data_IF_292697593238
#
_entry.id   IF_292697593238
#
_cell.length_a   1.000
_cell.length_b   1.000
_cell.length_c   1.000
_cell.angle_alpha   90.00
_cell.angle_beta   90.00
_cell.angle_gamma   90.00
#
_symmetry.space_group_name_H-M   'P 1'
#
loop_
_entity.id
_entity.type
_entity.pdbx_description
1 polymer ?
#
# COMPACT_ATOMS: atom_id res chain seq x y z
N UNK A 1 -13.02 -20.03 16.87
CA UNK A 1 -12.92 -19.43 15.66
C UNK A 1 -12.15 -18.07 16.18
N UNK A 2 -11.24 -17.16 15.96
CA UNK A 2 -10.32 -16.20 16.20
C UNK A 2 -11.33 -14.66 15.58
N UNK A 3 -12.12 -14.18 16.52
CA UNK A 3 -12.93 -13.10 16.21
C UNK A 3 -12.39 -11.87 15.02
N UNK A 4 -11.03 -12.16 14.86
CA UNK A 4 -10.11 -10.92 14.03
C UNK A 4 -9.64 -11.42 12.75
N UNK A 5 -10.02 -13.01 12.74
CA UNK A 5 -9.32 -13.56 11.00
C UNK A 5 -10.73 -13.55 10.26
N UNK A 6 -10.18 -13.24 9.57
CA UNK A 6 -10.75 -13.29 7.66
C UNK A 6 -10.06 -14.11 6.95
N UNK A 7 -10.79 -14.37 5.79
CA UNK A 7 -10.30 -14.90 4.57
C UNK A 7 -9.23 -13.66 4.14
N UNK A 8 -10.32 -12.95 3.84
CA UNK A 8 -9.47 -11.58 3.12
C UNK A 8 -8.94 -10.25 4.06
N UNK A 9 -8.45 -9.81 3.52
CA UNK A 9 -7.85 -8.60 4.69
C UNK A 9 -9.21 -7.79 4.69
N UNK A 10 -9.90 -6.95 5.64
CA UNK A 10 -11.23 -6.35 5.43
C UNK A 10 -10.80 -4.98 6.04
N UNK A 11 -11.65 -4.04 5.36
CA UNK A 11 -11.00 -2.76 5.53
C UNK A 11 -11.13 -1.51 6.74
N UNK A 12 -12.13 -2.68 7.92
CA UNK A 12 -11.96 -1.97 9.28
C UNK A 12 -10.33 -1.99 9.62
N UNK A 13 -9.80 -2.97 9.42
CA UNK A 13 -7.78 -3.36 9.57
C UNK A 13 -7.23 -2.10 9.59
N UNK A 14 -7.44 -1.10 8.38
CA UNK A 14 -6.62 0.01 7.79
C UNK A 14 -6.52 0.91 8.81
N UNK A 15 -7.18 1.06 9.79
CA UNK A 15 -6.88 1.77 10.88
C UNK A 15 -5.35 1.69 11.64
N UNK A 16 -5.54 0.22 11.55
CA UNK A 16 -4.23 -0.35 12.09
C UNK A 16 -2.77 -0.11 11.44
N UNK A 17 -2.89 0.45 10.38
CA UNK A 17 -2.01 0.62 9.31
C UNK A 17 -0.74 1.52 9.64
N UNK A 18 -1.73 2.77 10.04
CA UNK A 18 -1.72 4.36 9.95
C UNK A 18 -0.22 4.74 10.36
N UNK A 19 -0.11 3.87 11.21
CA UNK A 19 1.48 4.90 11.84
C UNK A 19 2.56 3.74 11.83
N UNK A 20 2.52 3.03 10.39
CA UNK A 20 4.09 1.96 10.29
C UNK A 20 4.94 2.20 9.60
N UNK A 21 5.16 3.75 8.99
CA UNK A 21 5.64 4.06 7.87
C UNK A 21 6.23 5.38 7.73
N UNK A 22 6.70 5.90 6.86
CA UNK A 22 6.43 7.18 6.63
C UNK A 22 5.22 8.23 6.60
N UNK A 23 5.36 9.94 6.58
CA UNK A 23 4.79 10.40 5.88
C UNK A 23 3.84 10.32 5.05
N UNK A 24 4.07 9.73 4.30
CA UNK A 24 3.66 9.24 2.38
C UNK A 24 2.53 8.25 3.12
N UNK A 25 2.60 7.19 3.62
CA UNK A 25 2.26 5.93 3.62
C UNK A 25 0.72 6.41 4.56
N UNK A 26 1.21 7.33 5.74
CA UNK A 26 0.04 7.57 6.70
C UNK A 26 -1.19 8.88 6.02
N UNK A 27 -1.05 9.55 5.27
CA UNK A 27 -1.45 10.25 4.34
C UNK A 27 -2.12 9.47 3.07
N UNK A 28 -1.84 8.12 2.80
CA UNK A 28 -2.69 7.64 2.10
C UNK A 28 -3.43 6.89 2.96
N UNK A 29 -3.24 6.14 4.03
CA UNK A 29 -3.90 5.32 4.82
C UNK A 29 -5.24 6.72 5.59
N UNK A 30 -4.95 7.89 5.80
CA UNK A 30 -5.52 8.85 6.41
C UNK A 30 -6.50 9.23 5.51
N UNK A 31 -6.69 9.18 3.43
CA UNK A 31 -7.48 9.38 3.07
C UNK A 31 -8.51 8.10 3.13
N UNK A 32 -7.85 6.54 2.46
CA UNK A 32 -8.43 5.19 2.92
C UNK A 32 -9.35 5.67 3.62
N UNK A 33 -9.31 6.07 5.10
CA UNK A 33 -10.18 6.09 6.11
C UNK A 33 -11.16 6.89 6.12
N UNK A 34 -11.20 8.10 5.23
CA UNK A 34 -12.27 9.54 4.99
C UNK A 34 -13.43 8.47 3.72
N UNK A 35 -12.86 7.62 2.93
CA UNK A 35 -13.78 6.76 2.08
C UNK A 35 -15.11 5.84 2.91
N UNK A 36 -15.69 5.51 1.99
CA UNK A 36 -16.69 4.64 2.69
C UNK A 36 -16.07 3.13 1.97
N UNK A 37 -16.76 2.26 2.22
CA UNK A 37 -15.68 0.93 2.28
C UNK A 37 -16.27 0.37 0.95
N UNK A 38 -17.17 0.79 0.17
CA UNK A 38 -17.06 0.72 -1.18
C UNK A 38 -16.80 1.68 -2.60
N UNK A 39 -16.08 2.19 -1.71
CA UNK A 39 -15.36 3.32 -2.51
C UNK A 39 -14.32 2.63 -3.72
N UNK A 40 -13.96 2.96 -4.60
CA UNK A 40 -12.89 2.24 -5.98
C UNK A 40 -11.83 2.56 -5.28
N UNK A 41 -11.23 3.40 -4.63
CA UNK A 41 -9.79 3.71 -3.60
C UNK A 41 -10.00 3.11 -2.45
N UNK A 42 -10.59 2.69 -2.01
CA UNK A 42 -10.79 1.69 -0.52
C UNK A 42 -10.43 0.76 -0.54
N UNK A 43 -11.33 0.00 -2.32
CA UNK A 43 -11.32 -1.47 -2.72
C UNK A 43 -9.73 -1.57 -2.89
N UNK A 44 -9.46 -0.65 -3.47
CA UNK A 44 -8.13 -0.48 -4.06
C UNK A 44 -6.81 -0.56 -3.30
N UNK A 45 -6.63 0.03 -2.47
CA UNK A 45 -6.46 -0.67 -1.01
C UNK A 45 -6.51 -1.70 -0.40
N UNK A 46 -7.84 -2.15 -0.52
CA UNK A 46 -7.63 -3.40 0.15
C UNK A 46 -7.27 -4.41 -0.32
N UNK A 47 -7.45 -4.24 -2.08
CA UNK A 47 -7.11 -5.60 -2.90
C UNK A 47 -4.88 -5.24 -2.68
N UNK A 48 -4.08 -3.56 -2.40
CA UNK A 48 -2.87 -3.94 -2.32
C UNK A 48 -2.80 -4.86 -1.54
N UNK A 49 -3.21 -5.00 -0.36
CA UNK A 49 -3.05 -5.73 0.81
C UNK A 49 -3.14 -6.99 0.87
N UNK A 50 -4.61 -7.51 0.37
CA UNK A 50 -4.41 -8.50 -0.13
C UNK A 50 -3.77 -9.30 -0.92
N UNK A 51 -2.68 -8.49 -1.98
CA UNK A 51 -1.40 -9.17 -2.51
C UNK A 51 -0.41 -8.90 -1.70
N UNK A 52 -0.05 -7.72 -1.24
CA UNK A 52 1.22 -8.14 -0.26
C UNK A 52 1.35 -8.64 0.71
N UNK A 53 0.02 -9.19 1.45
CA UNK A 53 -0.09 -10.45 2.10
C UNK A 53 0.02 -11.76 1.98
N UNK A 54 -0.31 -11.68 0.77
CA UNK A 54 -0.87 -12.81 -0.04
C UNK A 54 -1.91 -13.77 0.41
N UNK A 55 -3.45 -13.03 0.75
CA UNK A 55 -4.25 -13.66 1.87
C UNK A 55 -5.50 -14.98 0.58
N UNK A 56 -5.00 -14.67 -0.75
CA UNK A 56 -5.68 -15.74 -1.70
C UNK A 56 -5.41 -16.31 -1.23
N UNK A 57 -3.82 -16.94 -0.46
CA UNK A 57 -3.70 -18.73 0.00
C UNK A 57 -3.36 -18.19 1.27
N UNK A 58 -4.12 -17.70 2.07
CA UNK A 58 -4.37 -18.06 3.50
C UNK A 58 -5.63 -18.74 3.88
N UNK A 59 -5.34 -20.11 4.92
CA UNK A 59 -6.56 -21.33 4.82
C UNK A 59 -6.78 -21.37 6.41
N UNK A 60 -7.33 -22.04 7.04
CA UNK A 60 -7.52 -21.98 8.18
C UNK A 60 -6.86 -22.53 8.69
N UNK A 61 -5.57 -23.32 8.35
CA UNK A 61 -4.56 -24.07 8.84
C UNK A 61 -3.26 -23.67 8.79
N UNK A 62 -3.38 -22.05 8.42
CA UNK A 62 -1.99 -21.73 7.69
C UNK A 62 -1.93 -20.19 9.30
N UNK A 63 -0.18 -20.40 9.22
CA UNK A 63 -0.08 -19.36 10.39
C UNK A 63 -0.67 -18.17 10.85
N UNK A 64 -0.97 -17.85 9.36
CA UNK A 64 -1.46 -16.14 8.99
C UNK A 64 -3.01 -16.22 9.58
N UNK A 65 -3.52 -17.18 9.42
CA UNK A 65 -5.20 -17.21 9.89
C UNK A 65 -4.93 -17.17 11.68
N UNK A 66 -4.12 -17.36 12.06
CA UNK A 66 -3.96 -17.58 13.38
C UNK A 66 -3.97 -16.19 14.02
N UNK A 67 -2.73 -15.29 13.48
CA UNK A 67 -2.04 -14.18 14.22
C UNK A 67 -3.64 -12.76 13.88
N UNK A 68 -4.60 -12.65 13.13
CA UNK A 68 -5.83 -12.04 12.45
C UNK A 68 -5.26 -11.34 11.88
N UNK A 69 -5.98 -10.60 10.71
CA UNK A 69 -5.66 -9.79 9.71
C UNK A 69 -5.09 -8.72 9.68
N UNK A 70 -5.30 -8.01 11.08
CA UNK A 70 -4.69 -6.75 10.88
C UNK A 70 -3.09 -7.37 11.71
N UNK A 71 -2.92 -8.08 12.61
CA UNK A 71 -1.45 -8.37 13.21
C UNK A 71 -0.54 -8.61 11.34
N UNK A 72 -1.35 -9.51 10.55
CA UNK A 72 -0.67 -10.05 9.63
C UNK A 72 -0.78 -9.10 8.77
N UNK A 73 -1.41 -8.19 8.43
CA UNK A 73 -1.32 -6.73 7.37
C UNK A 73 -0.10 -5.61 8.14
N UNK A 74 -0.13 -5.30 9.46
CA UNK A 74 0.62 -4.80 10.03
C UNK A 74 2.43 -5.39 9.88
N UNK A 75 2.70 -6.77 9.99
CA UNK A 75 4.19 -7.30 9.27
C UNK A 75 4.38 -6.87 8.11
N UNK A 76 3.43 -7.07 7.70
CA UNK A 76 3.79 -7.13 5.80
C UNK A 76 4.37 -6.12 5.67
N UNK A 77 3.69 -4.63 6.18
CA UNK A 77 3.84 -3.14 6.25
C UNK A 77 5.01 -2.85 6.55
N UNK A 78 5.54 -3.13 7.45
CA UNK A 78 6.34 -2.28 8.21
C UNK A 78 7.33 -3.69 8.01
N UNK A 79 7.20 -4.92 7.20
CA UNK A 79 8.33 -5.16 6.97
C UNK A 79 8.61 -5.46 5.42
N UNK A 80 7.57 -4.39 4.52
CA UNK A 80 7.95 -4.19 3.39
C UNK A 80 9.38 -3.32 2.93
N UNK A 81 10.25 -3.88 2.38
CA UNK A 81 11.53 -3.55 2.19
C UNK A 81 11.78 -2.45 1.07
N UNK A 82 10.53 -2.04 0.12
CA UNK A 82 10.42 -0.57 -0.50
C UNK A 82 10.27 0.60 -0.40
N UNK A 83 10.42 1.41 -0.91
CA UNK A 83 10.18 2.97 0.25
C UNK A 83 8.66 3.25 0.19
N UNK A 84 7.80 4.39 0.76
CA UNK A 84 6.62 4.72 0.88
C UNK A 84 6.07 4.90 -0.45
N UNK A 85 6.49 5.38 -1.42
CA UNK A 85 6.60 5.40 -2.74
C UNK A 85 6.75 4.27 -3.62
N UNK A 86 7.07 2.87 -3.42
CA UNK A 86 6.73 2.06 -3.96
C UNK A 86 5.42 1.24 -3.38
N UNK A 87 5.22 1.57 -2.16
CA UNK A 87 3.84 1.27 -1.82
C UNK A 87 3.13 1.89 -2.16
N UNK A 88 2.97 3.41 -2.47
CA UNK A 88 2.11 4.36 -3.13
C UNK A 88 1.94 4.01 -4.92
N UNK A 89 3.17 3.90 -5.44
CA UNK A 89 3.08 2.99 -6.96
C UNK A 89 1.96 1.44 -6.72
N UNK A 90 2.33 0.63 -6.08
CA UNK A 90 1.81 -0.34 -5.90
C UNK A 90 0.25 -0.54 -5.83
N UNK A 91 -0.29 0.84 -4.81
CA UNK A 91 -1.43 1.27 -4.24
C UNK A 91 -2.55 1.63 -5.77
N UNK A 92 -1.62 2.15 -6.57
CA UNK A 92 -1.83 3.05 -8.01
C UNK A 92 -2.44 2.12 -9.18
N UNK A 93 -1.29 0.94 -9.15
CA UNK A 93 -1.47 -0.13 -9.82
C UNK A 93 -2.79 -1.11 -9.03
N UNK A 94 -3.13 -1.25 -8.07
CA UNK A 94 -4.55 -1.52 -7.60
C UNK A 94 -5.36 -0.92 -7.59
N UNK A 95 -5.65 0.47 -8.22
CA UNK A 95 -6.42 1.38 -8.50
C UNK A 95 -6.68 1.57 -9.75
N UNK A 96 -5.71 1.19 -11.10
CA UNK A 96 -6.12 1.06 -11.81
C UNK A 96 -6.76 -0.31 -12.55
N UNK A 97 -5.92 -1.25 -11.74
CA UNK A 97 -6.35 -2.78 -11.71
C UNK A 97 -8.14 -2.65 -11.46
N UNK A 98 -8.72 -2.27 -10.08
CA UNK A 98 -10.03 -2.27 -9.80
C UNK A 98 -10.88 -1.37 -10.78
N UNK A 99 -10.21 -0.43 -11.57
CA UNK A 99 -11.08 0.51 -12.34
C UNK A 99 -10.65 -0.36 -13.85
N UNK A 100 -10.58 -0.57 -13.95
CA UNK A 100 -10.89 -1.47 -15.50
C UNK A 100 -11.58 -2.49 -15.37
N UNK A 101 -11.57 -3.61 -13.56
CA UNK A 101 -12.65 -4.10 -13.45
C UNK A 101 -13.95 -3.77 -13.59
N UNK A 102 -14.43 -2.80 -12.87
CA UNK A 102 -15.60 -1.75 -12.67
C UNK A 102 -16.13 -1.70 -13.62
N UNK A 103 -15.29 -1.00 -14.85
CA UNK A 103 -15.41 -0.17 -15.93
C UNK A 103 -16.04 -1.02 -17.25
N UNK A 104 -14.71 -2.16 -17.29
CA UNK A 104 -14.58 -3.02 -18.86
C UNK A 104 -14.67 -4.37 -18.44
N UNK A 105 -15.37 -5.29 -17.13
CA UNK A 105 -15.37 -6.60 -16.69
C UNK A 105 -13.66 -7.06 -17.01
N UNK A 106 -12.35 -6.56 -16.66
CA UNK A 106 -11.06 -7.28 -17.36
C UNK A 106 -10.68 -7.46 -15.68
N UNK A 107 -10.40 -8.94 -15.55
CA UNK A 107 -9.78 -9.13 -14.47
C UNK A 107 -8.44 -9.02 -14.48
N UNK A 108 -7.95 -8.37 -13.12
CA UNK A 108 -6.56 -7.82 -13.47
C UNK A 108 -5.52 -9.29 -13.70
N UNK A 109 -4.36 -9.08 -13.92
CA UNK A 109 -3.58 -10.40 -13.93
C UNK A 109 -3.33 -11.48 -12.48
N UNK A 110 -3.17 -12.18 -12.70
CA UNK A 110 -2.83 -13.21 -11.36
C UNK A 110 -1.49 -12.46 -10.73
N UNK A 111 -1.20 -12.50 -9.13
CA UNK A 111 -0.30 -11.51 -8.47
C UNK A 111 1.00 -11.62 -8.63
N UNK A 112 1.14 -13.48 -8.95
CA UNK A 112 2.78 -13.86 -10.01
C UNK A 112 2.92 -13.38 -10.68
N UNK A 113 2.30 -12.27 -11.47
CA UNK A 113 2.96 -11.75 -12.80
C UNK A 113 2.84 -10.24 -13.07
N UNK A 114 2.48 -9.92 -11.60
CA UNK A 114 3.07 -8.26 -10.97
C UNK A 114 4.21 -8.70 -10.53
N UNK A 115 5.26 -8.06 -11.32
CA UNK A 115 6.97 -7.66 -10.77
C UNK A 115 6.86 -6.76 -9.66
N UNK A 116 6.21 -7.45 -8.70
CA UNK A 116 6.94 -6.55 -7.30
C UNK A 116 7.86 -6.91 -7.14
N UNK A 117 9.26 -6.07 -7.24
CA UNK A 117 10.48 -6.00 -7.48
C UNK A 117 10.94 -5.62 -5.91
N UNK A 118 10.11 -6.77 -4.92
CA UNK A 118 11.25 -6.60 -3.43
C UNK A 118 12.30 -7.12 -3.25
N UNK A 119 13.31 -5.97 -3.66
CA UNK A 119 14.37 -6.96 -3.75
C UNK A 119 14.44 -8.16 -2.31
N UNK A 120 15.12 -9.26 -3.02
CA UNK A 120 15.75 -10.11 -1.39
C UNK A 120 16.57 -9.56 -1.01
N UNK A 121 16.87 -9.77 -0.06
CA UNK A 121 17.85 -9.67 0.89
C UNK A 121 18.53 -10.68 0.82
N UNK A 122 19.99 -10.63 0.50
CA UNK A 122 20.90 -11.49 0.14
C UNK A 122 21.33 -11.91 -1.56
N UNK A 123 21.70 -10.94 -1.94
CA UNK A 123 22.14 -11.01 -3.48
C UNK A 123 23.05 -10.17 -3.52
N UNK A 124 24.78 -10.41 -3.46
CA UNK A 124 25.63 -9.77 -3.95
C UNK A 124 25.08 -10.80 -5.47
N UNK A 125 25.01 -9.59 -6.61
CA UNK A 125 25.29 -10.20 -8.13
C UNK A 125 24.55 -8.69 -9.04
N UNK A 126 25.29 -7.43 -9.34
CA UNK A 126 25.25 -6.53 -10.51
C UNK A 126 24.67 -7.26 -11.58
N UNK A 127 23.53 -7.15 -12.22
CA UNK A 127 22.86 -7.43 -13.24
C UNK A 127 21.73 -6.23 -13.56
N UNK A 128 21.88 -5.71 -14.11
CA UNK A 128 21.20 -4.32 -14.93
C UNK A 128 19.74 -5.16 -15.52
N UNK A 129 18.48 -5.26 -15.17
CA UNK A 129 17.27 -5.44 -15.80
C UNK A 129 16.47 -4.48 -16.23
N UNK A 130 16.98 -4.13 -17.19
CA UNK A 130 16.12 -2.74 -18.31
C UNK A 130 14.31 -3.53 -18.97
N UNK A 131 13.35 -3.25 -17.35
CA UNK A 131 12.08 -3.41 -18.02
C UNK A 131 11.95 -2.09 -17.59
N UNK A 132 10.91 -1.84 -18.69
CA UNK A 132 9.91 -0.76 -18.73
C UNK A 132 9.38 -0.66 -17.76
N UNK A 133 9.06 0.15 -16.37
CA UNK A 133 8.24 1.01 -15.99
C UNK A 133 7.27 1.41 -16.63
N UNK A 134 6.04 -0.04 -16.12
CA UNK A 134 4.57 0.74 -17.22
C UNK A 134 4.08 2.03 -16.40
N UNK A 135 3.35 2.94 -17.52
CA UNK A 135 3.47 3.99 -17.36
C UNK A 135 1.42 4.04 -16.53
N UNK A 136 1.03 4.63 -15.52
CA UNK A 136 -0.36 4.56 -15.48
C UNK A 136 -1.41 5.13 -17.08
N UNK A 137 -1.82 4.81 -17.05
CA UNK A 137 -2.69 4.92 -18.60
C UNK A 137 -3.61 6.35 -18.27
N UNK A 138 -3.88 6.76 -17.26
CA UNK A 138 -5.29 7.46 -17.06
C UNK A 138 -4.61 8.75 -16.72
N UNK A 139 -5.34 9.80 -16.51
CA UNK A 139 -4.73 11.48 -16.19
C UNK A 139 -5.14 11.22 -15.00
N UNK A 140 -5.33 10.71 -14.08
CA UNK A 140 -6.29 10.73 -12.78
C UNK A 140 -4.89 10.04 -12.11
N UNK A 141 -4.78 9.16 -12.40
CA UNK A 141 -3.40 8.30 -11.59
C UNK A 141 -2.43 8.90 -11.41
N UNK A 142 -1.75 10.14 -11.73
CA UNK A 142 -0.52 10.91 -11.44
C UNK A 142 -1.02 12.02 -10.15
N UNK A 143 -2.53 12.09 -10.45
CA UNK A 143 -3.18 13.21 -9.65
C UNK A 143 -3.27 13.21 -8.19
N UNK A 144 -3.32 11.99 -7.94
CA UNK A 144 -3.65 11.50 -6.27
C UNK A 144 -1.90 11.73 -6.09
N UNK A 145 -1.06 11.02 -6.55
CA UNK A 145 0.42 10.83 -6.45
C UNK A 145 1.31 12.40 -6.02
N UNK A 146 0.84 12.91 -7.19
CA UNK A 146 1.22 14.47 -6.84
C UNK A 146 0.85 14.87 -6.23
N UNK A 147 -0.50 15.22 -5.60
CA UNK A 147 -1.42 15.61 -4.81
C UNK A 147 -0.49 15.38 -3.31
N UNK A 148 -0.12 13.84 -3.31
CA UNK A 148 -0.21 13.87 -2.02
C UNK A 148 1.65 14.11 -1.59
N UNK A 149 2.48 13.96 -3.04
CA UNK A 149 3.98 14.93 -2.88
C UNK A 149 3.88 16.47 -2.33
N UNK A 150 2.85 16.96 -3.74
CA UNK A 150 2.99 18.21 -3.28
C UNK A 150 2.81 18.69 -2.01
N UNK A 151 1.75 18.32 -1.02
CA UNK A 151 1.39 18.80 0.26
C UNK A 151 2.51 18.14 0.81
N UNK A 152 3.51 17.15 0.82
CA UNK A 152 4.80 16.98 1.29
C UNK A 152 5.13 17.98 1.98
N UNK A 153 5.50 19.04 0.48
CA UNK A 153 6.80 19.56 0.13
C UNK A 153 6.36 21.08 0.63
N UNK A 154 4.84 20.76 0.70
CA UNK A 154 4.59 22.11 2.09
C UNK A 154 4.44 21.83 3.03
N UNK A 155 4.84 20.77 3.45
CA UNK A 155 4.94 20.78 5.28
C UNK A 155 6.44 20.75 5.21
N UNK A 156 7.33 20.13 4.54
CA UNK A 156 9.04 20.22 4.38
C UNK A 156 9.53 21.83 4.63
N UNK A 157 8.45 22.63 3.75
CA UNK A 157 8.74 23.98 3.70
C UNK A 157 8.25 25.00 4.94
N UNK A 158 7.28 24.51 5.80
CA UNK A 158 6.41 24.60 6.76
C UNK A 158 7.52 24.37 8.14
N UNK A 159 8.43 23.40 8.08
CA UNK A 159 9.14 23.00 9.25
C UNK A 159 10.33 23.91 9.00
N UNK A 160 10.46 25.36 8.94
CA UNK A 160 11.31 26.08 9.90
C UNK A 160 11.54 25.50 11.15
N UNK A 161 12.53 25.04 11.35
CA UNK A 161 13.40 24.83 12.60
C UNK A 161 13.32 25.52 13.79
N UNK A 162 11.77 25.89 14.60
CA UNK A 162 12.35 26.84 15.95
C UNK A 162 13.21 26.10 16.78
N UNK A 163 14.42 26.79 16.61
CA UNK A 163 15.74 26.44 17.44
C UNK A 163 15.48 27.25 19.09
N UNK A 164 14.41 27.37 19.23
CA UNK A 164 13.94 28.54 20.37
C UNK A 164 13.40 28.01 21.38
N UNK A 165 13.52 26.50 21.86
CA UNK A 165 13.10 25.91 23.01
C UNK A 165 14.05 24.98 23.83
N UNK A 166 15.00 24.85 24.08
CA UNK A 166 16.03 24.52 24.87
C UNK A 166 17.98 24.98 25.12
N UNK A 167 16.85 26.46 25.76
CA UNK A 167 17.56 27.47 27.09
C UNK A 167 16.71 27.93 28.13
N UNK A 168 16.22 27.39 29.16
CA UNK A 168 16.11 27.69 30.68
C UNK A 168 15.68 25.81 31.43
#
# INVERSE_FOLDING_TARGET
MYPDSEILFPYRAVKGLKHLRGPLWQRLVERVLQLPEDHPDAIAFSFLIVRLADCLHCDQGSYKAYLGCQVCSQRIIAGFKGSDEDLLYLYEQAREDVRRYLEEGIRPPPEHLVPVKVRPVDAVDLEESTTPRPTPSSEDGWEVLDELLDALEELDEGAEFDEQLLDD
#
